data_IF_978859682661
#
_entry.id   IF_978859682661
#
_cell.length_a   1.000
_cell.length_b   1.000
_cell.length_c   1.000
_cell.angle_alpha   90.00
_cell.angle_beta   90.00
_cell.angle_gamma   90.00
#
_symmetry.space_group_name_H-M   'P 1'
#
loop_
_entity.id
_entity.type
_entity.pdbx_description
1 polymer ?
#
# COMPACT_ATOMS: atom_id res chain seq x y z
N UNK A 1 41.77 49.21 -14.40
CA UNK A 1 40.57 48.05 -14.70
C UNK A 1 41.36 47.24 -16.24
N UNK A 2 40.78 46.28 -16.17
CA UNK A 2 40.58 44.78 -16.84
C UNK A 2 42.05 43.88 -16.73
N UNK A 3 42.22 42.81 -16.65
CA UNK A 3 43.07 41.67 -17.21
C UNK A 3 42.52 40.62 -16.27
N UNK A 4 41.43 40.02 -17.50
CA UNK A 4 41.69 38.19 -17.39
C UNK A 4 41.83 37.16 -16.15
N UNK A 5 40.79 36.75 -15.66
CA UNK A 5 41.01 35.58 -15.34
C UNK A 5 40.33 34.38 -15.46
N UNK A 6 41.21 33.45 -16.01
CA UNK A 6 41.64 32.35 -16.79
C UNK A 6 42.40 31.21 -16.28
N UNK A 7 41.77 30.25 -15.33
CA UNK A 7 42.53 28.88 -15.23
C UNK A 7 43.63 29.11 -14.48
N UNK A 8 43.56 28.00 -13.25
CA UNK A 8 44.01 26.63 -13.01
C UNK A 8 42.80 26.02 -12.15
N UNK A 9 42.60 24.67 -12.62
CA UNK A 9 42.94 23.65 -12.27
C UNK A 9 43.33 23.11 -11.12
N UNK A 10 42.37 22.96 -10.21
CA UNK A 10 43.06 21.85 -8.92
C UNK A 10 42.73 20.59 -8.94
N UNK A 11 44.20 19.74 -9.29
CA UNK A 11 43.52 18.48 -9.03
C UNK A 11 43.50 17.96 -7.98
N UNK A 12 42.40 17.55 -7.67
CA UNK A 12 41.58 16.91 -5.87
C UNK A 12 42.09 15.32 -6.33
N UNK A 13 43.25 14.79 -5.82
CA UNK A 13 43.95 13.71 -5.78
C UNK A 13 42.49 12.76 -5.33
N UNK A 14 41.60 11.82 -5.80
CA UNK A 14 40.97 11.12 -4.88
C UNK A 14 41.52 9.58 -4.36
N UNK A 15 41.81 9.81 -3.77
CA UNK A 15 42.44 8.68 -2.86
C UNK A 15 41.46 7.63 -2.72
N UNK A 16 41.37 6.78 -3.54
CA UNK A 16 40.11 5.42 -3.59
C UNK A 16 40.06 4.91 -2.20
N UNK A 17 39.10 4.91 -1.28
CA UNK A 17 38.82 4.74 -0.23
C UNK A 17 37.95 3.80 -0.75
N UNK A 18 38.48 2.93 -0.59
CA UNK A 18 36.78 1.50 -1.16
C UNK A 18 35.97 1.28 0.07
N UNK A 19 34.95 2.22 -0.07
CA UNK A 19 34.05 1.98 0.67
C UNK A 19 33.59 1.07 0.31
N UNK A 20 33.45 -0.83 0.51
CA UNK A 20 32.97 -1.33 0.22
C UNK A 20 31.42 -0.85 1.39
N UNK A 21 30.49 -0.39 0.52
CA UNK A 21 29.15 -0.25 1.01
C UNK A 21 28.70 -1.73 1.07
N UNK A 22 28.69 -2.46 2.01
CA UNK A 22 27.89 -3.02 2.82
C UNK A 22 26.99 -2.72 2.74
N UNK A 23 26.37 -3.73 1.70
CA UNK A 23 24.57 -3.36 1.15
C UNK A 23 24.14 -4.06 2.54
N UNK A 24 23.73 -3.45 3.75
CA UNK A 24 22.78 -4.05 5.02
C UNK A 24 21.66 -5.20 4.47
N UNK A 25 22.08 -6.30 4.10
CA UNK A 25 21.14 -6.96 3.69
C UNK A 25 20.05 -6.77 5.04
N UNK A 26 18.88 -5.47 4.44
CA UNK A 26 17.65 -5.91 4.83
C UNK A 26 16.98 -7.43 5.91
N UNK A 27 17.51 -7.72 7.31
CA UNK A 27 17.16 -8.97 7.56
C UNK A 27 15.89 -8.80 7.36
N UNK A 28 14.86 -9.70 6.78
CA UNK A 28 13.25 -9.34 6.89
C UNK A 28 13.33 -10.60 8.29
N UNK A 29 12.04 -10.38 8.74
CA UNK A 29 11.53 -11.23 9.54
C UNK A 29 11.02 -12.72 8.93
N UNK A 30 11.39 -13.45 9.82
CA UNK A 30 11.72 -14.92 9.10
C UNK A 30 10.24 -15.68 9.14
N UNK A 31 9.07 -14.38 9.71
CA UNK A 31 7.62 -15.29 9.68
C UNK A 31 6.92 -13.99 10.07
N UNK A 32 5.63 -13.95 9.31
CA UNK A 32 4.73 -12.96 9.19
C UNK A 32 3.11 -13.64 10.17
N UNK A 33 2.88 -13.10 11.16
CA UNK A 33 1.62 -13.62 11.46
C UNK A 33 0.58 -12.52 10.61
N UNK A 34 -0.52 -13.60 9.87
CA UNK A 34 -1.31 -12.85 9.64
C UNK A 34 -3.13 -13.04 10.18
N UNK A 35 -3.34 -11.98 10.42
CA UNK A 35 -4.75 -11.85 11.15
C UNK A 35 -5.87 -11.33 10.07
N UNK A 36 -6.55 -12.10 9.79
CA UNK A 36 -7.67 -11.76 8.79
C UNK A 36 -9.61 -11.80 9.62
N UNK A 37 -9.58 -10.03 9.23
CA UNK A 37 -10.89 -9.94 10.23
C UNK A 37 -11.97 -10.42 9.13
N UNK A 38 -12.84 -10.95 9.03
CA UNK A 38 -14.28 -11.12 8.39
C UNK A 38 -14.70 -9.84 8.03
N UNK A 39 -15.59 -9.44 6.79
CA UNK A 39 -15.98 -8.61 6.06
C UNK A 39 -17.25 -8.18 7.29
N UNK A 40 -17.44 -9.36 7.47
CA UNK A 40 -18.96 -9.02 8.77
C UNK A 40 -18.44 -8.16 10.11
N UNK A 41 -17.07 -8.26 9.92
CA UNK A 41 -16.57 -7.48 11.62
C UNK A 41 -16.91 -5.63 11.30
N UNK A 42 -17.25 -5.40 10.60
CA UNK A 42 -17.51 -3.93 9.93
C UNK A 42 -18.32 -3.46 10.98
N UNK A 43 -18.26 -2.58 11.18
CA UNK A 43 -19.20 -1.31 12.11
C UNK A 43 -18.79 0.28 11.18
N UNK A 44 -20.28 1.04 11.61
CA UNK A 44 -20.16 2.25 10.70
C UNK A 44 -19.56 3.36 12.50
N UNK A 45 -19.52 2.32 13.37
CA UNK A 45 -19.03 2.53 14.85
C UNK A 45 -17.71 2.53 14.98
N UNK A 46 -16.57 3.38 13.80
CA UNK A 46 -15.18 3.45 13.90
C UNK A 46 -14.82 2.98 14.92
N UNK A 47 -14.77 3.44 15.82
CA UNK A 47 -13.97 3.77 17.34
C UNK A 47 -14.55 1.77 17.51
N UNK A 48 -15.31 1.40 17.57
CA UNK A 48 -15.73 -0.17 17.92
C UNK A 48 -15.38 -1.12 17.18
N UNK A 49 -15.58 -0.57 15.73
CA UNK A 49 -14.48 -1.44 15.09
C UNK A 49 -13.04 -1.62 14.67
N UNK A 50 -12.11 -0.31 15.39
CA UNK A 50 -10.52 -0.35 15.55
C UNK A 50 -10.46 -1.23 16.90
N UNK A 51 -11.33 -0.82 17.74
CA UNK A 51 -11.43 -1.53 18.79
C UNK A 51 -11.35 -3.16 18.73
N UNK A 52 -12.14 -3.60 18.04
CA UNK A 52 -12.30 -4.95 17.33
C UNK A 52 -11.12 -5.50 16.70
N UNK A 53 -11.03 -4.87 15.65
CA UNK A 53 -9.68 -5.00 15.05
C UNK A 53 -8.28 -4.96 15.27
N UNK A 54 -8.16 -3.95 16.54
CA UNK A 54 -6.71 -3.75 17.47
C UNK A 54 -6.02 -2.54 16.83
N UNK A 55 -6.58 -2.17 15.65
CA UNK A 55 -6.34 -0.71 15.15
C UNK A 55 -5.40 0.24 15.96
N UNK A 56 -6.06 0.28 17.91
CA UNK A 56 -5.33 1.20 18.64
C UNK A 56 -3.99 1.59 18.54
N UNK A 57 -3.52 2.96 18.80
CA UNK A 57 -2.41 3.47 18.49
C UNK A 57 -1.69 3.20 17.28
N UNK A 58 -2.29 3.01 16.00
CA UNK A 58 -1.42 2.76 14.76
C UNK A 58 -1.93 4.12 14.02
N UNK A 59 -0.92 4.31 12.95
CA UNK A 59 -1.16 5.35 12.21
C UNK A 59 -2.31 5.01 10.98
N UNK A 60 -3.04 5.68 10.76
CA UNK A 60 -4.28 5.32 10.02
C UNK A 60 -4.02 6.00 8.70
N UNK A 61 -4.28 5.56 7.59
CA UNK A 61 -4.37 6.11 5.93
C UNK A 61 -5.78 5.45 5.83
N UNK A 62 -7.19 6.81 5.67
CA UNK A 62 -8.19 6.61 5.58
C UNK A 62 -8.43 6.85 4.23
N UNK A 63 -7.70 7.72 3.24
CA UNK A 63 -7.63 8.18 1.54
C UNK A 63 -8.77 9.07 1.79
N UNK A 64 -9.45 9.56 2.78
CA UNK A 64 -10.32 10.72 2.78
C UNK A 64 -9.91 11.80 2.03
N UNK A 65 -8.46 12.54 1.99
CA UNK A 65 -7.93 13.42 1.40
C UNK A 65 -6.85 12.73 -0.10
N UNK A 66 -5.92 13.64 -0.65
CA UNK A 66 -4.91 13.17 -1.51
C UNK A 66 -3.71 13.07 -1.04
N UNK A 67 -3.68 13.28 0.02
CA UNK A 67 -2.06 13.67 0.83
C UNK A 67 -1.95 12.60 1.22
N UNK A 68 -1.25 11.63 1.56
CA UNK A 68 -1.00 9.95 2.01
C UNK A 68 -0.29 10.42 3.53
N UNK A 69 -0.44 9.42 4.72
CA UNK A 69 0.10 9.76 5.35
C UNK A 69 1.24 10.06 5.29
N UNK A 70 2.41 10.90 6.30
CA UNK A 70 3.52 11.00 6.29
C UNK A 70 4.47 9.53 6.56
N UNK A 71 5.67 9.48 5.48
CA UNK A 71 6.44 8.29 5.41
C UNK A 71 5.67 7.23 4.65
N UNK A 72 4.02 7.27 4.53
CA UNK A 72 3.47 6.31 3.15
C UNK A 72 3.76 6.79 1.66
N UNK A 73 3.82 6.20 0.24
CA UNK A 73 3.71 6.22 0.01
C UNK A 73 3.55 5.23 -1.43
N UNK A 74 2.86 4.96 -2.72
CA UNK A 74 2.40 3.75 -3.27
C UNK A 74 3.16 3.50 -4.79
N UNK A 75 2.92 3.08 -5.63
CA UNK A 75 3.46 2.54 -6.82
C UNK A 75 2.92 1.43 -7.43
N UNK A 76 2.32 1.46 -8.50
CA UNK A 76 2.01 0.78 -9.40
C UNK A 76 2.57 -0.11 -10.22
N UNK A 77 2.22 -1.40 -10.98
CA UNK A 77 2.96 -1.87 -11.63
C UNK A 77 1.94 -2.50 -12.61
N UNK A 78 2.32 -2.25 -13.80
CA UNK A 78 1.73 -2.66 -15.11
C UNK A 78 0.09 -1.94 -15.40
N UNK A 79 0.13 -0.56 -15.52
CA UNK A 79 1.48 0.53 -16.12
C UNK A 79 2.28 1.25 -14.55
N UNK A 80 3.55 0.89 -14.20
CA UNK A 80 4.49 1.06 -13.54
C UNK A 80 4.91 2.76 -13.29
N UNK A 81 4.97 2.83 -11.71
CA UNK A 81 4.77 4.38 -11.28
C UNK A 81 6.33 4.66 -10.42
N UNK A 82 6.53 5.69 -10.43
CA UNK A 82 7.18 5.83 -9.06
C UNK A 82 6.32 5.90 -8.18
N UNK A 83 7.12 5.73 -6.84
CA UNK A 83 6.22 5.73 -5.58
C UNK A 83 5.94 7.73 -5.38
N UNK A 84 4.53 7.23 -5.27
CA UNK A 84 3.42 8.82 -5.26
C UNK A 84 3.00 8.77 -3.34
N UNK A 85 3.36 10.12 -3.08
CA UNK A 85 2.33 10.05 -1.48
C UNK A 85 1.56 11.20 -1.42
N UNK A 86 1.09 11.65 -2.84
CA UNK A 86 0.03 12.14 -3.65
C UNK A 86 -1.11 11.68 -4.55
N UNK A 87 -2.03 11.06 -3.79
CA UNK A 87 -3.21 10.31 -5.19
C UNK A 87 -3.65 11.33 -5.99
N UNK A 88 -3.70 10.85 -7.61
CA UNK A 88 -4.12 12.00 -8.66
C UNK A 88 -5.03 12.37 -8.17
N UNK A 89 -6.62 11.37 -7.50
CA UNK A 89 -7.79 11.83 -7.52
C UNK A 89 -8.11 11.25 -5.94
N UNK A 90 -9.58 11.50 -5.54
CA UNK A 90 -10.36 10.67 -4.81
C UNK A 90 -11.02 10.25 -5.21
N UNK A 91 -11.18 8.55 -5.29
CA UNK A 91 -12.16 7.81 -5.62
C UNK A 91 -13.18 7.82 -4.58
N UNK A 92 -14.74 8.23 -4.65
CA UNK A 92 -15.72 8.04 -3.92
C UNK A 92 -16.55 6.55 -4.02
N UNK A 93 -16.43 5.74 -3.40
CA UNK A 93 -16.76 4.25 -3.51
C UNK A 93 -17.95 4.37 -3.28
N UNK A 94 -18.49 5.18 -2.28
CA UNK A 94 -20.02 5.35 -1.77
C UNK A 94 -21.08 6.00 -2.60
N UNK A 95 -21.05 6.78 -3.98
CA UNK A 95 -21.36 7.91 -5.05
C UNK A 95 -21.61 6.54 -5.97
N UNK A 96 -21.35 5.51 -6.16
CA UNK A 96 -21.58 4.22 -6.90
C UNK A 96 -22.84 3.63 -6.25
N UNK A 97 -22.93 3.32 -5.41
CA UNK A 97 -24.09 2.71 -4.84
C UNK A 97 -24.29 1.65 -4.53
N UNK A 98 -23.84 0.62 -5.78
CA UNK A 98 -23.70 -0.87 -5.75
C UNK A 98 -22.34 -1.41 -5.01
N UNK A 99 -21.21 -0.38 -4.73
CA UNK A 99 -20.21 -0.54 -4.12
C UNK A 99 -20.17 0.40 -2.48
N UNK A 100 -21.50 0.61 -1.91
CA UNK A 100 -21.16 1.83 -0.77
C UNK A 100 -20.90 0.45 0.54
N UNK A 101 -20.64 -0.86 0.33
CA UNK A 101 -20.05 -2.35 0.98
C UNK A 101 -18.82 -2.51 1.18
N UNK A 102 -18.17 -1.95 0.28
CA UNK A 102 -16.75 -1.87 0.38
C UNK A 102 -15.81 -1.53 1.19
N UNK A 103 -16.02 -0.41 1.54
CA UNK A 103 -15.27 0.87 2.43
C UNK A 103 -15.72 0.16 3.75
N UNK A 104 -14.16 0.31 4.50
CA UNK A 104 -13.70 -0.30 5.51
C UNK A 104 -14.24 1.28 6.49
N UNK A 105 -13.93 2.02 5.78
CA UNK A 105 -13.90 3.60 6.50
C UNK A 105 -14.19 4.33 5.78
N UNK A 106 -15.00 5.56 5.99
CA UNK A 106 -15.31 6.66 5.24
C UNK A 106 -16.23 6.95 4.43
N UNK A 107 -15.69 6.93 2.90
CA UNK A 107 -16.30 7.40 1.89
C UNK A 107 -15.33 7.24 0.46
N UNK A 108 -14.04 7.48 0.82
CA UNK A 108 -12.88 7.19 -0.54
C UNK A 108 -12.13 5.87 0.00
N UNK A 109 -11.44 5.33 -1.18
CA UNK A 109 -10.58 4.71 -1.24
C UNK A 109 -9.03 4.33 -2.47
N UNK A 110 -8.47 3.63 -2.33
CA UNK A 110 -7.41 3.26 -2.93
C UNK A 110 -7.91 2.40 -3.68
N UNK A 111 -7.67 2.94 -5.55
CA UNK A 111 -8.43 1.49 -6.19
C UNK A 111 -6.71 0.81 -7.35
N UNK A 112 -7.39 -0.18 -7.43
CA UNK A 112 -6.63 -0.56 -8.71
C UNK A 112 -6.36 0.08 -10.22
N UNK A 113 -6.52 1.79 -9.58
CA UNK A 113 -5.89 2.22 -11.28
C UNK A 113 -4.59 3.34 -10.94
N UNK A 114 -3.44 3.63 -11.29
CA UNK A 114 -2.99 4.63 -10.90
C UNK A 114 -3.81 6.26 -11.11
N UNK A 115 -4.11 6.37 -11.39
CA UNK A 115 -5.67 8.04 -11.41
C UNK A 115 -6.11 7.67 -10.17
N UNK A 116 -6.49 6.57 -9.86
CA UNK A 116 -7.18 6.54 -8.44
C UNK A 116 -8.65 6.33 -8.80
N UNK A 117 -9.18 6.11 -9.75
CA UNK A 117 -10.62 6.56 -10.48
C UNK A 117 -11.05 5.26 -11.31
N UNK A 118 -12.44 5.37 -11.06
CA UNK A 118 -13.03 4.11 -12.01
C UNK A 118 -12.69 3.82 -13.13
N UNK A 119 -12.88 2.40 -13.63
CA UNK A 119 -12.41 1.87 -14.87
C UNK A 119 -13.59 2.69 -15.82
N UNK A 120 -14.72 3.43 -15.52
CA UNK A 120 -15.32 3.15 -16.58
C UNK A 120 -14.85 5.08 -16.78
N UNK A 121 -13.86 5.75 -16.27
CA UNK A 121 -13.43 7.16 -16.34
C UNK A 121 -12.57 6.51 -17.22
N UNK A 122 -11.42 5.79 -16.97
CA UNK A 122 -9.91 5.81 -17.32
C UNK A 122 -9.75 4.73 -18.21
N UNK A 123 -10.85 3.65 -18.79
CA UNK A 123 -10.85 2.53 -19.76
C UNK A 123 -10.16 1.29 -18.61
N UNK A 124 -10.21 -0.25 -18.78
CA UNK A 124 -9.83 -1.41 -18.95
C UNK A 124 -8.54 -1.62 -18.95
N UNK A 125 -7.90 -1.05 -19.90
CA UNK A 125 -6.77 -0.84 -20.01
C UNK A 125 -5.73 -0.62 -18.96
N UNK A 126 -6.28 0.19 -17.84
CA UNK A 126 -5.54 0.64 -16.25
C UNK A 126 -5.56 0.43 -15.29
N UNK A 127 -6.30 -1.27 -15.26
CA UNK A 127 -6.01 -2.06 -14.43
C UNK A 127 -4.72 -2.56 -13.89
N UNK A 128 -4.44 -2.04 -12.87
CA UNK A 128 -2.56 -2.49 -12.27
C UNK A 128 -2.82 -3.93 -11.64
N UNK A 129 -1.19 -4.91 -11.72
CA UNK A 129 -1.24 -6.01 -11.23
C UNK A 129 -1.15 -6.16 -10.19
N UNK A 130 -0.63 -4.78 -9.79
CA UNK A 130 -0.06 -4.93 -8.10
C UNK A 130 0.01 -3.48 -7.67
N UNK A 131 -0.58 -3.36 -6.38
CA UNK A 131 -0.15 -1.96 -5.59
C UNK A 131 0.65 -2.04 -4.67
N UNK A 132 1.87 -1.49 -4.42
CA UNK A 132 3.15 -1.53 -3.67
C UNK A 132 2.53 -0.79 -2.53
N UNK A 133 2.47 -0.64 -1.50
CA UNK A 133 3.02 -0.01 -0.63
C UNK A 133 4.28 0.27 0.24
N UNK A 134 4.50 1.50 0.22
CA UNK A 134 6.11 2.01 0.42
C UNK A 134 6.02 2.52 2.57
N UNK A 135 6.94 1.90 2.67
CA UNK A 135 6.87 2.58 4.63
C UNK A 135 7.84 3.10 4.88
N UNK A 136 8.45 4.38 4.77
CA UNK A 136 9.46 4.71 5.13
C UNK A 136 9.81 4.65 6.82
N UNK A 137 11.36 4.25 7.11
CA UNK A 137 12.04 3.63 8.07
C UNK A 137 11.44 2.05 8.40
N UNK A 138 10.67 1.89 7.31
CA UNK A 138 9.82 0.39 7.60
C UNK A 138 8.92 -0.21 8.89
N UNK A 139 7.98 -0.62 8.85
CA UNK A 139 7.31 -1.11 9.95
C UNK A 139 7.25 -2.75 10.43
N UNK A 140 6.81 -2.87 11.39
CA UNK A 140 7.10 -4.32 12.13
C UNK A 140 5.33 -4.62 11.86
N UNK A 141 4.39 -3.97 11.94
CA UNK A 141 3.30 -4.28 11.19
C UNK A 141 2.40 -3.46 10.40
N UNK A 142 1.66 -4.02 9.83
CA UNK A 142 0.94 -3.16 8.68
C UNK A 142 -0.39 -4.00 8.50
N UNK A 143 -1.66 -2.82 8.48
CA UNK A 143 -2.81 -3.55 8.12
C UNK A 143 -3.71 -2.59 7.14
N UNK A 144 -4.37 -3.60 6.49
CA UNK A 144 -5.33 -3.23 5.24
C UNK A 144 -6.84 -4.05 5.20
N UNK A 145 -7.57 -2.74 5.13
CA UNK A 145 -8.99 -2.98 4.59
C UNK A 145 -9.29 -3.24 2.95
N UNK A 146 -9.75 -4.66 2.72
CA UNK A 146 -10.30 -4.59 1.07
C UNK A 146 -11.48 -4.99 1.44
N UNK A 147 -11.87 -4.89 -0.06
CA UNK A 147 -13.25 -4.92 -0.50
C UNK A 147 -13.21 -4.87 -1.99
N UNK A 148 -14.30 -5.44 -2.62
CA UNK A 148 -14.68 -5.78 -3.91
C UNK A 148 -13.82 -7.03 -5.24
N UNK A 149 -12.64 -7.53 -4.08
CA UNK A 149 -11.42 -8.40 -4.67
C UNK A 149 -12.54 -9.84 -5.44
N UNK A 150 -12.02 -9.59 -6.38
CA UNK A 150 -13.35 -10.48 -7.30
C UNK A 150 -12.33 -11.92 -7.56
N UNK A 151 -12.33 -13.05 -6.60
CA UNK A 151 -11.48 -13.87 -6.12
C UNK A 151 -12.07 -14.63 -7.35
N UNK A 152 -12.75 -15.27 -8.58
CA UNK A 152 -13.25 -16.36 -9.36
C UNK A 152 -13.29 -15.64 -10.58
N UNK A 153 -12.44 -14.79 -10.20
CA UNK A 153 -12.15 -13.63 -11.89
C UNK A 153 -10.43 -13.74 -11.46
N UNK A 154 -10.06 -13.30 -10.78
CA UNK A 154 -8.85 -12.73 -10.51
C UNK A 154 -8.09 -13.52 -9.37
N UNK A 155 -6.70 -13.69 -9.32
CA UNK A 155 -5.43 -14.07 -7.97
C UNK A 155 -5.15 -12.58 -7.36
N UNK A 156 -5.15 -12.98 -6.21
CA UNK A 156 -4.41 -12.22 -5.14
C UNK A 156 -3.68 -12.72 -4.38
N UNK A 157 -2.49 -12.21 -4.06
CA UNK A 157 -1.25 -11.98 -3.97
C UNK A 157 -0.86 -11.86 -2.87
N UNK A 158 -0.15 -11.61 -1.99
CA UNK A 158 0.36 -10.84 -0.51
C UNK A 158 2.21 -11.27 -0.39
N UNK A 159 2.28 -10.11 -0.95
CA UNK A 159 3.63 -10.25 -0.86
C UNK A 159 4.19 -9.08 0.59
N UNK A 160 5.28 -9.64 0.57
CA UNK A 160 6.18 -8.81 1.80
C UNK A 160 7.41 -8.59 1.23
N UNK A 161 7.73 -7.35 1.09
CA UNK A 161 9.39 -7.30 0.42
C UNK A 161 9.76 -8.30 -0.11
N UNK A 162 8.93 -8.42 -1.66
CA UNK A 162 8.84 -9.47 -2.71
C UNK A 162 8.98 -11.04 -1.90
N UNK A 163 8.74 -10.98 -1.15
CA UNK A 163 8.12 -12.14 -0.80
C UNK A 163 7.17 -13.15 -0.62
N UNK A 164 6.66 -13.89 -1.18
CA UNK A 164 4.90 -14.75 -1.17
C UNK A 164 4.89 -14.72 0.33
N UNK A 165 3.74 -13.94 1.20
CA UNK A 165 3.65 -14.58 2.68
C UNK A 165 2.10 -15.44 2.04
N UNK A 166 1.03 -15.13 1.60
CA UNK A 166 -0.04 -16.04 0.93
C UNK A 166 -0.10 -15.75 -0.36
N UNK A 167 0.12 -16.99 -0.82
CA UNK A 167 -0.57 -17.01 -2.59
C UNK A 167 -2.02 -16.98 -2.97
N UNK A 168 -2.82 -17.35 -2.50
CA UNK A 168 -4.47 -16.77 -2.49
C UNK A 168 -4.94 -16.36 -1.18
N UNK A 169 -4.90 -14.94 -1.30
CA UNK A 169 -5.30 -14.15 0.19
C UNK A 169 -6.92 -14.79 0.75
N UNK A 170 -7.59 -15.62 -0.93
CA UNK A 170 -9.14 -15.61 0.02
C UNK A 170 -8.91 -17.16 0.03
N UNK A 171 -7.78 -17.64 0.51
CA UNK A 171 -8.00 -18.71 1.36
C UNK A 171 -7.45 -18.96 2.74
N UNK A 172 -7.13 -17.59 3.17
CA UNK A 172 -7.12 -17.75 4.40
C UNK A 172 -8.96 -17.03 5.63
N UNK A 173 -8.60 -18.36 6.51
CA UNK A 173 -9.86 -18.29 7.62
C UNK A 173 -10.53 -16.62 7.68
N UNK A 174 -11.68 -16.50 7.39
CA UNK A 174 -12.23 -15.34 7.64
C UNK A 174 -12.65 -14.37 6.47
N UNK A 175 -12.12 -14.53 5.16
CA UNK A 175 -12.29 -14.18 3.86
C UNK A 175 -13.86 -14.45 3.70
N UNK A 176 -14.08 -13.33 2.73
CA UNK A 176 -15.59 -13.33 1.93
C UNK A 176 -15.51 -13.47 0.52
N UNK A 177 -15.94 -14.17 -0.12
CA UNK A 177 -16.27 -14.04 -1.55
C UNK A 177 -17.56 -13.45 -1.97
N UNK A 178 -17.46 -12.59 -2.84
CA UNK A 178 -18.54 -11.56 -3.35
C UNK A 178 -18.05 -10.61 -4.41
N UNK A 179 -18.84 -9.75 -5.03
CA UNK A 179 -19.01 -8.56 -5.29
C UNK A 179 -19.50 -7.36 -4.55
N UNK A 180 -19.33 -7.08 -5.21
CA UNK A 180 -19.76 -5.30 -3.81
C UNK A 180 -19.47 -5.68 -2.53
N UNK A 181 -18.68 -6.32 -1.85
CA UNK A 181 -18.61 -6.31 -0.47
C UNK A 181 -17.53 -6.55 -0.19
N UNK A 182 -16.67 -5.76 1.57
CA UNK A 182 -16.16 -6.39 2.24
C UNK A 182 -15.60 -7.75 2.37
N UNK A 183 -14.00 -8.29 1.66
CA UNK A 183 -13.84 -9.36 1.93
C UNK A 183 -13.19 -9.51 2.86
N UNK A 184 -12.37 -8.98 3.52
CA UNK A 184 -11.71 -9.18 4.93
C UNK A 184 -10.36 -7.63 5.18
N UNK A 185 -10.71 -7.61 6.52
CA UNK A 185 -9.26 -6.75 6.86
C UNK A 185 -8.55 -7.73 7.38
N UNK A 186 -7.32 -7.18 6.78
CA UNK A 186 -6.28 -7.99 7.32
C UNK A 186 -5.14 -7.03 8.24
N UNK A 187 -4.71 -7.90 9.13
CA UNK A 187 -3.98 -7.03 10.30
C UNK A 187 -2.43 -8.04 10.25
N UNK A 188 -1.51 -7.18 9.41
CA UNK A 188 -0.43 -8.48 9.61
C UNK A 188 0.74 -7.66 11.04
N UNK A 189 1.49 -8.67 11.62
CA UNK A 189 2.69 -8.25 12.41
C UNK A 189 3.96 -8.94 11.61
N UNK A 190 5.00 -8.37 11.56
CA UNK A 190 6.10 -9.31 11.94
C UNK A 190 6.42 -9.59 13.29
N UNK A 191 6.77 -10.94 13.46
CA UNK A 191 7.45 -11.63 15.13
C UNK A 191 8.88 -11.34 15.00
N UNK A 192 8.72 -11.02 15.92
CA UNK A 192 10.41 -10.80 16.11
C UNK A 192 10.85 -12.09 16.93
N UNK A 193 11.30 -12.68 16.63
CA UNK A 193 12.25 -13.94 16.91
C UNK A 193 13.03 -13.37 18.15
#
# INVERSE_FOLDING_TARGET
MNSFNAKHLLLGLAVGISTTMATAQVAYADSFEINLFSGTSYSSDTASMDALLGITGYTIESFEDTTLVPGLSVSYTNPTTEPISVLPALYNEAQSGMYSNNLWDGHHALVNTPQNQEWEQVGLHFLTDRITFHIEGGATSFGIGLGNFQTNITYHELLVNGVSQVAAIDTLPGWRTGIHIRNGYNGNSAKAT
#
